data_IF_865209278485
#
_entry.id   IF_865209278485
#
_cell.length_a   1.000
_cell.length_b   1.000
_cell.length_c   1.000
_cell.angle_alpha   90.00
_cell.angle_beta   90.00
_cell.angle_gamma   90.00
#
_symmetry.space_group_name_H-M   'P 1'
#
loop_
_entity.id
_entity.type
_entity.pdbx_description
1 polymer ?
#
# COMPACT_ATOMS: atom_id res chain seq x y z
N UNK A 1 18.41 -40.06 25.50
CA UNK A 1 18.18 -39.23 24.69
C UNK A 1 17.06 -38.41 25.10
N UNK A 2 18.01 -37.21 24.88
CA UNK A 2 17.54 -35.86 24.80
C UNK A 2 18.07 -34.93 24.86
N UNK A 3 17.41 -33.62 23.99
CA UNK A 3 18.30 -32.28 23.79
C UNK A 3 17.99 -32.46 21.59
N UNK A 4 17.12 -32.58 21.19
CA UNK A 4 17.10 -32.06 19.91
C UNK A 4 16.09 -31.43 19.67
N UNK A 5 14.97 -30.71 20.35
CA UNK A 5 13.56 -30.32 19.96
C UNK A 5 13.89 -28.44 20.21
N UNK A 6 14.82 -27.85 21.04
CA UNK A 6 15.12 -26.79 21.13
C UNK A 6 15.22 -26.05 20.00
N UNK A 7 16.36 -26.46 18.67
CA UNK A 7 16.88 -25.71 17.70
C UNK A 7 16.03 -24.71 17.11
N UNK A 8 15.00 -25.41 16.73
CA UNK A 8 14.01 -24.63 16.03
C UNK A 8 13.04 -23.03 16.25
N UNK A 9 13.24 -22.72 17.97
CA UNK A 9 12.86 -22.33 18.82
C UNK A 9 13.69 -21.12 18.30
N UNK A 10 14.97 -21.49 18.75
CA UNK A 10 16.40 -20.94 19.23
C UNK A 10 16.64 -19.73 17.75
N UNK A 11 16.64 -20.19 16.32
CA UNK A 11 16.63 -20.22 15.73
C UNK A 11 15.39 -19.06 15.07
N UNK A 12 14.02 -18.97 15.50
CA UNK A 12 13.16 -17.62 15.37
C UNK A 12 13.95 -16.31 15.91
N UNK A 13 14.88 -16.42 17.61
CA UNK A 13 15.17 -15.09 18.17
C UNK A 13 16.42 -14.75 18.09
N UNK A 14 17.12 -15.80 17.43
CA UNK A 14 18.63 -15.04 17.06
C UNK A 14 18.67 -13.99 15.73
N UNK A 15 19.15 -12.87 15.63
CA UNK A 15 18.87 -11.71 13.97
C UNK A 15 19.12 -12.68 13.13
N UNK A 16 18.63 -12.46 12.30
CA UNK A 16 18.60 -13.06 11.07
C UNK A 16 19.95 -12.95 9.99
N UNK A 17 20.83 -13.83 9.65
CA UNK A 17 21.78 -13.33 8.90
C UNK A 17 21.56 -11.76 7.82
N UNK A 18 20.67 -11.52 7.47
CA UNK A 18 19.65 -10.51 6.87
C UNK A 18 19.68 -9.31 8.00
N UNK A 19 19.36 -9.54 8.97
CA UNK A 19 19.29 -8.61 10.25
C UNK A 19 21.03 -7.92 10.74
N UNK A 20 21.53 -8.76 10.71
CA UNK A 20 23.42 -8.89 11.27
C UNK A 20 23.50 -7.94 9.63
N UNK A 21 23.09 -8.19 8.68
CA UNK A 21 23.90 -7.25 7.31
C UNK A 21 23.24 -5.80 7.52
N UNK A 22 22.11 -5.48 7.78
CA UNK A 22 21.53 -4.24 7.51
C UNK A 22 22.22 -3.25 9.18
N UNK A 23 22.45 -4.43 10.18
CA UNK A 23 23.05 -3.87 11.19
C UNK A 23 24.49 -3.37 11.22
N UNK A 24 25.02 -4.19 10.19
CA UNK A 24 26.19 -3.83 9.97
C UNK A 24 26.28 -2.70 8.99
N UNK A 25 25.64 -2.41 8.07
CA UNK A 25 25.11 -1.38 7.67
C UNK A 25 24.80 -0.03 7.95
N UNK A 26 24.41 0.08 9.15
CA UNK A 26 23.49 1.02 9.41
C UNK A 26 24.87 2.10 10.11
N UNK A 27 24.59 3.31 9.91
CA UNK A 27 25.91 4.26 9.99
C UNK A 27 25.91 4.74 11.68
N UNK A 28 24.72 4.87 12.09
CA UNK A 28 24.18 5.40 13.24
C UNK A 28 24.15 4.26 14.70
N UNK A 29 24.47 4.30 15.67
CA UNK A 29 24.00 3.42 16.73
C UNK A 29 22.95 3.35 17.05
N UNK A 30 21.98 4.75 16.94
CA UNK A 30 20.53 5.17 17.17
C UNK A 30 19.47 4.21 16.29
N UNK A 31 20.11 3.96 14.98
CA UNK A 31 19.75 3.10 13.87
C UNK A 31 19.83 2.10 13.67
N UNK A 32 20.31 1.42 14.50
CA UNK A 32 20.98 0.05 14.96
C UNK A 32 20.25 -0.61 15.78
N UNK A 33 19.77 0.46 17.03
CA UNK A 33 19.05 0.18 17.86
C UNK A 33 17.28 -0.38 17.78
N UNK A 34 17.26 1.08 16.84
CA UNK A 34 16.07 1.13 16.40
C UNK A 34 15.81 -0.21 15.66
N UNK A 35 16.66 -0.49 14.74
CA UNK A 35 16.64 -1.88 13.58
C UNK A 35 16.01 -2.97 14.60
N UNK A 36 17.14 -3.56 15.88
CA UNK A 36 16.82 -3.94 16.64
C UNK A 36 15.81 -4.33 17.35
N UNK A 37 14.92 -3.05 17.82
CA UNK A 37 13.39 -3.13 18.08
C UNK A 37 12.73 -3.37 17.34
N UNK A 38 12.48 -3.13 16.64
CA UNK A 38 11.80 -3.33 15.18
C UNK A 38 11.73 -4.79 14.60
N UNK A 39 13.01 -5.55 14.64
CA UNK A 39 13.46 -7.11 14.20
C UNK A 39 12.65 -7.71 15.58
N UNK A 40 12.82 -7.76 16.44
CA UNK A 40 12.08 -8.36 17.62
C UNK A 40 10.65 -7.80 17.69
N UNK A 41 9.98 -7.35 17.16
CA UNK A 41 8.66 -6.85 17.61
C UNK A 41 7.77 -7.82 16.28
N UNK A 42 8.69 -7.91 15.40
CA UNK A 42 8.42 -8.77 14.47
C UNK A 42 8.87 -10.34 14.48
N UNK A 43 9.50 -10.42 14.87
CA UNK A 43 9.78 -12.11 15.42
C UNK A 43 8.78 -12.62 16.46
N UNK A 44 7.95 -11.41 17.06
CA UNK A 44 7.20 -11.87 17.96
C UNK A 44 6.01 -11.86 17.64
N UNK A 45 5.47 -10.86 16.43
CA UNK A 45 4.20 -11.00 15.63
C UNK A 45 4.46 -12.16 15.05
N UNK A 46 5.32 -13.10 13.96
CA UNK A 46 5.65 -13.92 13.39
C UNK A 46 5.38 -15.23 14.32
N UNK A 47 6.04 -15.32 15.65
CA UNK A 47 5.90 -16.28 16.78
C UNK A 47 3.92 -16.29 17.00
N UNK A 48 3.31 -15.24 17.44
CA UNK A 48 2.92 -15.17 18.23
C UNK A 48 1.33 -15.95 16.72
N UNK A 49 1.61 -15.39 15.41
CA UNK A 49 0.96 -15.93 14.21
C UNK A 49 1.32 -17.23 14.10
N UNK A 50 2.27 -18.02 14.35
CA UNK A 50 2.27 -19.37 14.02
C UNK A 50 1.56 -20.47 15.34
N UNK A 51 1.56 -19.39 16.66
CA UNK A 51 0.93 -20.03 18.10
C UNK A 51 -0.61 -20.06 17.21
N UNK A 52 -0.94 -18.51 16.76
CA UNK A 52 -2.60 -18.70 16.45
C UNK A 52 -3.06 -19.62 15.23
N UNK A 53 -2.22 -19.46 14.20
CA UNK A 53 -2.12 -20.80 13.30
C UNK A 53 -2.35 -22.49 13.82
N UNK A 54 -1.53 -22.73 14.65
CA UNK A 54 -1.54 -23.72 15.67
C UNK A 54 -2.71 -24.34 16.33
N UNK A 55 -3.33 -23.09 17.44
CA UNK A 55 -4.71 -23.27 18.12
C UNK A 55 -5.77 -23.73 16.96
N UNK A 56 -5.59 -22.99 15.84
CA UNK A 56 -6.51 -23.06 14.47
C UNK A 56 -6.87 -24.42 14.49
N UNK A 57 -5.78 -25.25 14.50
CA UNK A 57 -5.50 -26.65 14.09
C UNK A 57 -6.06 -27.18 15.14
N UNK A 58 -5.62 -27.15 16.29
CA UNK A 58 -6.50 -27.79 17.67
C UNK A 58 -7.91 -27.29 18.07
N UNK A 59 -8.36 -25.99 17.50
CA UNK A 59 -9.53 -25.91 17.76
C UNK A 59 -10.17 -26.50 17.31
N UNK A 60 -10.21 -27.15 15.65
CA UNK A 60 -10.68 -27.80 14.81
C UNK A 60 -10.96 -29.40 15.71
N UNK A 61 -10.32 -29.80 16.62
CA UNK A 61 -10.30 -31.20 17.01
C UNK A 61 -11.24 -30.73 18.30
N UNK A 62 -10.96 -30.11 18.86
CA UNK A 62 -11.97 -29.25 20.30
C UNK A 62 -13.06 -29.29 19.73
N UNK A 63 -13.78 -28.97 18.65
CA UNK A 63 -15.20 -28.54 17.88
C UNK A 63 -15.44 -29.79 18.08
N UNK A 64 -14.79 -31.12 17.63
CA UNK A 64 -15.19 -32.07 17.82
C UNK A 64 -15.54 -32.99 18.54
N UNK A 65 -14.59 -32.46 19.67
CA UNK A 65 -15.05 -33.25 21.27
C UNK A 65 -16.38 -32.47 21.75
N UNK A 66 -16.51 -31.32 21.70
CA UNK A 66 -17.68 -30.50 22.19
C UNK A 66 -18.63 -31.00 21.53
N UNK A 67 -18.73 -31.25 20.14
CA UNK A 67 -19.54 -31.45 19.27
C UNK A 67 -20.35 -32.80 19.80
N UNK A 68 -19.51 -34.01 20.28
CA UNK A 68 -19.28 -35.36 20.31
C UNK A 68 -20.25 -35.25 21.95
N UNK A 69 -19.42 -34.38 22.52
CA UNK A 69 -19.94 -33.83 24.17
C UNK A 69 -21.17 -33.77 24.63
N UNK A 70 -21.40 -32.96 23.61
CA UNK A 70 -23.65 -32.32 23.62
C UNK A 70 -24.06 -32.84 23.19
N UNK A 71 -23.90 -34.01 22.09
CA UNK A 71 -24.88 -34.83 21.86
C UNK A 71 -25.11 -35.52 22.41
N UNK A 72 -24.61 -35.57 23.55
CA UNK A 72 -24.86 -37.23 25.00
C UNK A 72 -25.34 -36.31 25.64
N UNK A 73 -25.22 -34.86 25.81
CA UNK A 73 -25.65 -34.48 26.78
C UNK A 73 -26.84 -32.85 27.23
N UNK A 74 -27.41 -33.26 25.84
CA UNK A 74 -28.04 -32.37 24.91
C UNK A 74 -28.29 -30.60 25.33
N UNK A 75 -26.83 -30.09 25.77
CA UNK A 75 -26.68 -28.71 25.48
C UNK A 75 -26.71 -28.65 24.16
N UNK A 76 -26.04 -26.89 24.27
CA UNK A 76 -26.02 -26.00 23.82
C UNK A 76 -24.19 -26.00 23.90
N UNK A 77 -23.91 -26.59 22.13
CA UNK A 77 -22.31 -26.11 21.78
C UNK A 77 -21.91 -24.75 21.37
N UNK A 78 -22.68 -24.02 21.04
CA UNK A 78 -22.37 -22.72 20.48
C UNK A 78 -21.47 -21.29 21.67
N UNK A 79 -21.72 -21.49 22.78
CA UNK A 79 -20.92 -20.80 23.58
C UNK A 79 -19.08 -21.30 24.00
N UNK A 80 -19.55 -22.32 24.24
CA UNK A 80 -17.49 -23.45 24.23
C UNK A 80 -16.98 -23.03 22.71
N UNK A 81 -17.54 -22.96 21.38
CA UNK A 81 -17.19 -22.97 19.84
C UNK A 81 -16.92 -21.53 19.58
N UNK A 82 -17.73 -20.82 20.31
CA UNK A 82 -17.09 -18.86 20.28
C UNK A 82 -15.81 -18.94 20.91
N UNK A 83 -16.00 -19.22 21.88
CA UNK A 83 -14.65 -19.28 23.04
C UNK A 83 -12.95 -20.19 21.89
N UNK A 84 -13.57 -20.94 21.66
CA UNK A 84 -12.49 -21.82 21.11
C UNK A 84 -12.09 -21.35 20.23
N UNK A 85 -12.91 -21.13 19.01
CA UNK A 85 -12.59 -20.16 17.64
C UNK A 85 -12.31 -18.46 17.66
N UNK A 86 -13.11 -17.83 18.77
CA UNK A 86 -12.73 -16.79 19.00
C UNK A 86 -11.30 -16.14 19.40
N UNK A 87 -10.95 -16.96 20.21
CA UNK A 87 -9.49 -17.06 21.04
C UNK A 87 -8.53 -17.59 20.06
N UNK A 88 -8.50 -18.52 18.63
CA UNK A 88 -7.59 -18.66 17.95
C UNK A 88 -7.40 -17.68 16.69
N UNK A 89 -8.86 -17.18 16.59
CA UNK A 89 -8.54 -15.96 15.27
C UNK A 89 -8.13 -14.95 16.20
N UNK A 90 -8.54 -14.44 17.13
CA UNK A 90 -7.63 -13.29 17.48
C UNK A 90 -6.25 -13.37 17.58
N UNK A 91 -6.08 -14.59 18.46
CA UNK A 91 -4.30 -14.99 18.35
C UNK A 91 -3.57 -14.28 17.06
N UNK A 92 -4.13 -14.91 16.48
CA UNK A 92 -3.77 -15.35 14.91
C UNK A 92 -3.44 -13.74 14.08
N UNK A 93 -4.35 -13.03 14.50
CA UNK A 93 -4.94 -11.40 13.86
C UNK A 93 -3.82 -11.03 14.48
N UNK A 94 -3.76 -10.80 15.57
CA UNK A 94 -2.60 -9.66 16.49
C UNK A 94 -1.18 -10.42 16.24
N UNK A 95 -1.18 -11.35 15.80
CA UNK A 95 0.20 -11.72 15.48
C UNK A 95 0.34 -10.99 14.37
N UNK A 96 -0.84 -11.83 13.17
CA UNK A 96 -0.40 -11.23 11.59
C UNK A 96 -0.40 -9.38 11.74
N UNK A 97 -1.30 -8.90 12.29
CA UNK A 97 -1.01 -7.23 12.46
C UNK A 97 0.28 -7.11 12.79
N UNK A 98 0.81 -7.80 14.17
CA UNK A 98 2.08 -7.11 14.61
C UNK A 98 3.21 -7.42 13.86
N UNK A 99 3.07 -8.53 12.94
CA UNK A 99 4.20 -8.87 12.11
C UNK A 99 4.14 -8.04 10.57
N UNK A 100 3.29 -7.70 10.18
CA UNK A 100 3.33 -6.87 9.41
C UNK A 100 3.49 -5.13 9.80
N UNK A 101 3.39 -4.51 10.85
CA UNK A 101 3.80 -3.56 11.48
C UNK A 101 4.61 -2.95 11.90
N UNK A 102 5.28 -4.85 11.85
CA UNK A 102 6.83 -4.82 12.54
C UNK A 102 7.42 -4.56 11.57
N UNK A 103 7.69 -5.57 10.28
CA UNK A 103 8.16 -5.55 8.94
C UNK A 103 8.19 -3.95 8.13
N UNK A 104 7.15 -3.47 8.40
CA UNK A 104 7.27 -2.18 7.62
C UNK A 104 8.22 -1.26 8.37
N UNK A 105 7.79 -1.07 9.97
CA UNK A 105 8.78 0.01 10.82
C UNK A 105 10.46 -0.57 10.70
N UNK A 106 10.75 -2.24 10.45
CA UNK A 106 11.94 -2.35 10.32
C UNK A 106 12.23 -1.86 9.13
N UNK A 107 11.94 -2.16 8.28
CA UNK A 107 12.59 -1.70 6.83
C UNK A 107 12.37 -0.34 6.68
N UNK A 108 11.72 0.56 7.08
CA UNK A 108 11.88 1.77 7.18
C UNK A 108 12.93 2.09 8.17
N UNK A 109 13.30 1.66 8.97
CA UNK A 109 14.44 2.08 10.28
C UNK A 109 15.51 1.18 9.79
N UNK A 110 15.60 0.56 8.68
CA UNK A 110 16.80 -0.09 7.94
C UNK A 110 17.90 0.70 7.14
N UNK A 111 16.59 1.87 6.54
CA UNK A 111 16.98 2.58 5.08
C UNK A 111 16.82 4.50 6.15
N UNK A 112 16.69 4.83 7.19
CA UNK A 112 16.41 6.05 7.60
C UNK A 112 17.72 6.58 7.57
N UNK A 113 18.64 6.21 7.88
CA UNK A 113 20.06 6.88 7.65
C UNK A 113 20.62 6.57 6.32
N UNK A 114 20.07 5.64 5.35
CA UNK A 114 20.65 5.49 4.04
C UNK A 114 21.03 6.26 2.72
N UNK A 115 22.00 6.52 2.10
CA UNK A 115 22.01 7.16 1.25
C UNK A 115 21.36 7.47 0.23
N UNK A 116 20.49 8.66 -0.07
CA UNK A 116 19.89 9.51 -1.00
C UNK A 116 20.06 9.78 -1.83
N UNK A 117 19.57 8.88 -3.36
CA UNK A 117 20.28 9.17 -4.47
C UNK A 117 19.06 8.99 -5.49
N UNK A 118 19.05 9.50 -6.76
CA UNK A 118 18.59 10.06 -7.86
C UNK A 118 18.84 9.01 -8.75
N UNK A 119 18.54 8.04 -9.33
CA UNK A 119 18.17 7.12 -10.87
C UNK A 119 17.68 7.25 -11.20
N UNK A 120 17.56 6.50 -12.62
CA UNK A 120 16.50 6.15 -13.63
C UNK A 120 16.25 4.74 -13.38
N UNK A 121 15.14 4.55 -14.00
CA UNK A 121 14.77 3.12 -14.64
C UNK A 121 14.59 2.87 -15.88
N UNK A 122 15.61 1.60 -15.57
CA UNK A 122 16.43 1.11 -16.87
C UNK A 122 15.21 -0.02 -17.70
N UNK A 123 14.62 -0.85 -16.68
CA UNK A 123 13.55 -1.38 -17.08
C UNK A 123 12.77 -2.09 -16.17
N UNK A 124 11.55 -2.29 -16.26
CA UNK A 124 10.42 -2.85 -15.68
C UNK A 124 9.91 -4.47 -16.28
N UNK A 125 10.28 -5.13 -15.22
CA UNK A 125 9.54 -6.80 -15.57
C UNK A 125 8.76 -6.49 -15.14
N UNK A 126 7.45 -7.77 -15.92
CA UNK A 126 6.03 -7.68 -15.09
C UNK A 126 6.46 -9.12 -14.81
N UNK A 127 5.58 -9.51 -14.12
CA UNK A 127 5.02 -10.75 -13.94
C UNK A 127 3.79 -10.96 -13.46
N UNK A 128 3.28 -11.77 -14.32
CA UNK A 128 1.37 -11.43 -14.45
C UNK A 128 1.49 -12.31 -12.85
N UNK A 129 0.28 -12.11 -11.94
CA UNK A 129 0.06 -12.68 -11.21
C UNK A 129 -1.22 -13.82 -11.66
N UNK A 130 -1.18 -15.17 -10.94
CA UNK A 130 -1.99 -15.93 -11.35
C UNK A 130 -3.30 -16.20 -10.00
N UNK A 131 -4.43 -16.05 -10.67
CA UNK A 131 -5.31 -16.60 -9.43
C UNK A 131 -5.75 -15.20 -8.70
N UNK A 132 -5.25 -15.10 -7.24
CA UNK A 132 -5.49 -13.82 -6.25
C UNK A 132 -4.03 -13.52 -6.32
N UNK A 133 -3.05 -13.94 -7.06
CA UNK A 133 -2.13 -13.35 -6.71
C UNK A 133 -1.84 -12.28 -7.52
N UNK A 134 -1.36 -10.93 -6.73
CA UNK A 134 -1.37 -9.70 -7.67
C UNK A 134 -0.23 -9.64 -8.42
N UNK A 135 -0.77 -9.15 -9.83
CA UNK A 135 0.90 -8.54 -10.53
C UNK A 135 1.84 -7.88 -10.00
N UNK A 136 2.91 -8.07 -10.27
CA UNK A 136 3.85 -7.37 -9.65
C UNK A 136 4.89 -7.21 -10.80
N UNK A 137 6.18 -6.47 -9.86
CA UNK A 137 7.30 -5.97 -11.07
C UNK A 137 8.42 -6.11 -10.54
N UNK A 138 9.17 -6.29 -11.30
CA UNK A 138 10.66 -6.39 -11.09
C UNK A 138 11.03 -4.76 -11.65
N UNK A 139 11.70 -3.70 -10.85
CA UNK A 139 11.85 -2.25 -11.55
C UNK A 139 13.29 -2.56 -11.27
N UNK A 140 14.55 -2.55 -12.36
CA UNK A 140 15.59 -2.26 -12.31
C UNK A 140 16.38 -0.84 -12.44
N UNK A 141 16.96 -0.16 -11.63
CA UNK A 141 17.18 0.91 -11.03
C UNK A 141 18.56 1.35 -11.74
N UNK A 142 19.15 2.15 -12.10
CA UNK A 142 20.38 2.56 -12.50
C UNK A 142 21.01 4.22 -11.97
N UNK A 143 21.86 4.22 -11.25
CA UNK A 143 22.06 5.50 -10.43
C UNK A 143 24.05 5.84 -10.81
N UNK A 144 24.07 7.14 -11.54
CA UNK A 144 25.59 7.48 -11.08
C UNK A 144 25.74 7.73 -9.76
N UNK A 145 26.70 7.45 -9.06
CA UNK A 145 26.98 7.61 -7.57
C UNK A 145 28.28 8.38 -7.65
N UNK A 146 29.38 8.10 -8.30
CA UNK A 146 30.58 8.80 -8.71
C UNK A 146 30.95 8.55 -10.34
N UNK A 147 32.40 9.62 -10.46
CA UNK A 147 32.62 9.63 -11.98
C UNK A 147 32.72 8.63 -12.66
N UNK A 148 32.90 7.06 -12.26
CA UNK A 148 32.85 6.02 -12.44
C UNK A 148 32.12 4.56 -11.98
N UNK A 149 31.13 5.13 -11.05
CA UNK A 149 30.64 3.92 -10.61
C UNK A 149 29.10 4.16 -10.71
N UNK A 150 28.22 3.11 -11.08
CA UNK A 150 26.95 3.08 -11.63
C UNK A 150 26.37 2.31 -10.61
N UNK A 151 25.73 2.27 -9.68
CA UNK A 151 24.64 1.83 -8.81
C UNK A 151 23.87 1.03 -9.59
N UNK A 152 23.76 -0.27 -9.32
CA UNK A 152 22.38 -0.87 -9.88
C UNK A 152 21.74 -1.35 -8.76
N UNK A 153 20.06 -1.39 -8.90
CA UNK A 153 19.22 -1.29 -7.77
C UNK A 153 18.07 -2.33 -8.52
N UNK A 154 17.10 -3.32 -7.41
CA UNK A 154 16.19 -3.88 -7.88
C UNK A 154 15.21 -3.54 -6.78
N UNK A 155 14.16 -3.07 -7.67
CA UNK A 155 12.81 -2.67 -6.61
C UNK A 155 11.10 -3.66 -7.22
N UNK A 156 11.19 -4.22 -6.02
CA UNK A 156 9.73 -5.03 -6.34
C UNK A 156 8.79 -4.38 -5.62
N UNK A 157 7.65 -4.28 -6.78
CA UNK A 157 6.52 -3.35 -6.52
C UNK A 157 5.21 -4.12 -7.31
N UNK A 158 4.18 -4.39 -6.30
CA UNK A 158 3.00 -4.92 -6.54
C UNK A 158 2.10 -3.61 -7.41
N UNK A 159 0.74 -3.95 -8.34
CA UNK A 159 0.34 -3.39 -9.14
C UNK A 159 0.28 -3.15 -10.90
N UNK A 160 -0.20 -2.10 -10.96
CA UNK A 160 -0.40 -2.11 -12.53
C UNK A 160 0.61 -0.53 -13.51
N UNK A 161 1.03 -1.03 -14.56
CA UNK A 161 1.32 -0.04 -14.98
C UNK A 161 2.91 0.32 -14.77
N UNK A 162 3.51 -0.07 -14.25
CA UNK A 162 5.47 0.00 -13.70
C UNK A 162 5.76 0.56 -15.11
N UNK A 163 5.62 0.16 -16.19
CA UNK A 163 6.29 0.14 -17.31
C UNK A 163 6.71 1.56 -17.84
N UNK A 164 5.52 2.41 -17.25
CA UNK A 164 5.27 3.55 -17.70
C UNK A 164 6.90 4.38 -17.30
N UNK A 165 7.07 3.86 -16.91
CA UNK A 165 8.14 4.53 -15.41
C UNK A 165 9.23 4.24 -15.78
N UNK A 166 9.66 3.38 -17.38
CA UNK A 166 11.09 3.36 -17.51
C UNK A 166 11.66 4.18 -18.36
N UNK A 167 12.75 4.60 -18.11
CA UNK A 167 13.72 6.21 -18.72
C UNK A 167 13.04 7.17 -17.44
N UNK A 168 12.14 7.13 -16.69
CA UNK A 168 12.08 7.91 -15.79
C UNK A 168 12.76 8.07 -14.80
N UNK A 169 13.17 9.36 -14.03
CA UNK A 169 13.76 9.42 -12.48
C UNK A 169 13.25 9.11 -11.40
N UNK A 170 13.83 8.30 -10.61
CA UNK A 170 13.49 7.63 -9.10
C UNK A 170 14.90 8.12 -8.51
N UNK A 171 14.00 7.81 -7.09
CA UNK A 171 15.05 8.62 -5.66
C UNK A 171 14.43 7.55 -4.92
N UNK A 172 15.55 6.95 -4.41
CA UNK A 172 15.67 5.81 -3.58
C UNK A 172 16.43 6.22 -2.60
N UNK A 173 16.63 5.43 -1.51
CA UNK A 173 17.46 5.03 -0.25
C UNK A 173 18.12 3.85 -0.32
N UNK A 174 19.42 3.86 0.03
CA UNK A 174 20.52 2.88 0.05
C UNK A 174 21.82 2.80 0.83
N UNK A 175 22.08 2.02 1.53
CA UNK A 175 23.22 1.56 3.04
C UNK A 175 24.37 1.51 1.89
N UNK A 176 24.64 0.60 1.10
CA UNK A 176 26.07 0.34 0.55
C UNK A 176 26.17 1.08 -1.08
N UNK A 177 27.52 0.72 -0.80
CA UNK A 177 28.09 1.54 -2.44
C UNK A 177 28.52 -0.26 -3.50
N UNK A 178 27.85 -0.86 -2.61
CA UNK A 178 28.52 -1.78 -3.36
C UNK A 178 26.87 -2.61 -4.76
N UNK A 179 27.77 -2.80 -5.95
CA UNK A 179 26.94 -2.75 -7.55
C UNK A 179 26.51 -4.27 -7.03
N UNK A 180 26.62 -4.98 -6.36
CA UNK A 180 26.08 -6.87 -6.47
C UNK A 180 25.19 -6.60 -5.45
N UNK A 181 24.65 -5.70 -4.24
CA UNK A 181 23.74 -5.40 -3.12
C UNK A 181 22.28 -4.89 -4.33
N UNK A 182 22.25 -5.81 -5.17
CA UNK A 182 20.52 -5.11 -5.91
C UNK A 182 19.62 -4.98 -5.48
N UNK A 183 18.93 -5.44 -4.24
CA UNK A 183 18.43 -5.35 -3.41
C UNK A 183 18.26 -4.31 -2.25
N UNK A 184 19.47 -3.72 -2.06
CA UNK A 184 19.54 -2.74 -1.14
C UNK A 184 19.14 -1.02 -1.88
N UNK A 185 17.93 -1.25 -1.93
CA UNK A 185 17.16 0.23 -2.25
C UNK A 185 15.55 0.09 -1.32
N UNK A 186 15.29 1.00 -1.18
CA UNK A 186 13.87 1.50 -0.66
C UNK A 186 13.43 2.87 -1.10
N UNK A 187 12.59 2.46 -1.92
CA UNK A 187 12.17 3.84 -2.45
C UNK A 187 11.37 5.14 -1.67
N UNK A 188 11.63 6.06 -2.01
CA UNK A 188 11.79 7.20 -1.16
C UNK A 188 10.31 8.31 -2.62
N UNK A 189 10.82 7.94 -3.60
CA UNK A 189 9.44 8.84 -4.69
C UNK A 189 10.18 8.80 -5.74
N UNK A 190 8.89 8.47 -6.88
CA UNK A 190 9.03 8.74 -8.40
C UNK A 190 9.57 10.19 -8.94
N UNK A 191 11.34 10.49 -8.69
CA UNK A 191 11.30 11.82 -8.92
C UNK A 191 11.09 12.16 -10.70
N UNK A 192 10.09 12.97 -10.95
CA UNK A 192 9.76 13.76 -11.86
C UNK A 192 8.64 14.42 -12.48
N UNK A 193 7.82 13.97 -11.60
CA UNK A 193 6.49 15.10 -11.09
C UNK A 193 6.63 15.87 -10.89
N UNK A 194 7.02 17.40 -11.53
CA UNK A 194 6.92 18.53 -11.04
C UNK A 194 7.59 18.52 -9.84
N UNK A 195 8.80 19.45 -9.98
CA UNK A 195 9.51 20.87 -9.37
C UNK A 195 10.10 20.19 -7.85
N UNK A 196 10.95 20.55 -7.47
CA UNK A 196 12.13 20.46 -6.63
C UNK A 196 11.57 20.36 -4.80
N UNK A 197 12.32 19.66 -4.21
CA UNK A 197 12.93 19.46 -3.34
C UNK A 197 11.96 19.21 -1.75
N UNK A 198 12.26 18.42 -1.04
CA UNK A 198 12.16 18.51 0.58
C UNK A 198 12.49 19.73 1.14
N UNK A 199 11.29 20.67 1.03
CA UNK A 199 11.24 21.11 2.55
C UNK A 199 9.90 21.93 2.36
N UNK A 200 9.10 21.75 3.38
CA UNK A 200 7.82 22.36 3.95
C UNK A 200 6.54 22.13 2.97
N UNK A 201 5.72 21.66 3.48
CA UNK A 201 4.61 22.23 3.06
C UNK A 201 4.36 23.31 3.31
N UNK A 202 3.52 24.08 1.95
CA UNK A 202 2.47 25.14 1.79
C UNK A 202 1.85 25.60 0.64
N UNK A 203 2.54 24.93 -0.08
CA UNK A 203 2.27 24.92 -1.32
C UNK A 203 2.46 24.24 -2.43
N UNK A 204 2.06 23.21 -2.74
CA UNK A 204 1.93 21.85 -3.59
C UNK A 204 1.02 21.89 -5.01
N UNK A 205 1.30 22.24 -5.81
CA UNK A 205 0.63 22.27 -7.19
C UNK A 205 0.11 21.10 -7.48
N UNK A 206 -0.85 20.36 -8.13
CA UNK A 206 -1.38 19.60 -8.62
C UNK A 206 -1.86 19.93 -10.05
N UNK A 207 -1.42 18.85 -11.47
CA UNK A 207 -1.86 19.43 -12.64
C UNK A 207 -3.31 19.89 -13.12
N UNK A 208 -3.06 20.65 -13.91
CA UNK A 208 -4.31 21.15 -14.14
C UNK A 208 -5.28 20.27 -14.95
N UNK A 209 -6.68 20.73 -14.58
CA UNK A 209 -7.82 20.11 -15.11
C UNK A 209 -8.36 20.51 -16.35
N UNK A 210 -8.97 19.52 -17.14
CA UNK A 210 -9.60 19.94 -17.86
C UNK A 210 -11.22 19.87 -17.47
N UNK A 211 -11.52 21.31 -17.39
CA UNK A 211 -13.32 21.27 -16.90
C UNK A 211 -14.04 21.26 -18.31
N UNK A 212 -14.06 20.24 -19.23
CA UNK A 212 -14.88 19.99 -20.24
C UNK A 212 -15.28 18.13 -19.59
N UNK A 213 -16.83 18.51 -19.14
CA UNK A 213 -17.25 17.68 -19.01
C UNK A 213 -17.26 16.40 -19.98
N UNK A 214 -17.08 15.15 -19.37
CA UNK A 214 -16.87 13.79 -20.01
C UNK A 214 -18.13 12.99 -19.28
N UNK A 215 -18.49 12.02 -20.12
CA UNK A 215 -19.30 10.59 -19.73
C UNK A 215 -18.51 9.61 -19.12
N UNK A 216 -18.37 9.18 -17.54
CA UNK A 216 -17.89 8.14 -17.40
C UNK A 216 -19.20 7.19 -17.49
N UNK A 217 -18.67 5.98 -17.25
CA UNK A 217 -19.64 5.16 -16.38
C UNK A 217 -18.99 3.91 -15.59
N UNK A 218 -19.33 3.69 -14.79
CA UNK A 218 -18.78 2.42 -12.86
C UNK A 218 -18.99 1.28 -13.80
N UNK A 219 -17.71 0.58 -13.60
CA UNK A 219 -17.39 -0.57 -14.45
C UNK A 219 -17.08 -1.34 -12.68
N UNK A 220 -16.48 -0.88 -11.28
CA UNK A 220 -16.41 -1.50 -10.25
C UNK A 220 -16.78 -0.50 -8.81
N UNK A 221 -17.71 -1.34 -8.09
CA UNK A 221 -17.89 -0.64 -7.14
C UNK A 221 -17.40 -1.61 -6.11
N UNK A 222 -16.39 -1.55 -5.35
CA UNK A 222 -15.66 -2.42 -4.34
C UNK A 222 -16.07 -1.84 -3.75
N UNK A 223 -17.16 -2.13 -2.12
CA UNK A 223 -17.13 -2.43 -1.07
C UNK A 223 -16.49 -1.81 0.13
N UNK A 224 -14.90 -2.51 0.12
CA UNK A 224 -14.01 -2.25 0.60
C UNK A 224 -12.57 -2.73 -0.38
N UNK A 225 -11.79 -2.28 -0.46
CA UNK A 225 -10.04 -2.76 -1.13
C UNK A 225 -9.87 -3.19 0.08
N UNK A 226 -9.30 -4.53 0.50
CA UNK A 226 -9.49 -4.82 1.75
C UNK A 226 -7.34 -4.32 2.07
N UNK A 227 -7.00 -3.77 0.51
CA UNK A 227 -5.31 -3.39 0.79
C UNK A 227 -5.18 -1.95 1.35
N UNK A 228 -5.77 -1.44 0.68
CA UNK A 228 -6.61 0.15 1.17
C UNK A 228 -7.24 0.80 2.20
N UNK A 229 -8.16 -0.37 2.29
CA UNK A 229 -9.33 -0.39 3.50
C UNK A 229 -10.11 0.86 3.29
N UNK A 230 -10.21 1.18 1.89
CA UNK A 230 -11.03 2.07 1.81
C UNK A 230 -11.90 1.40 0.36
N UNK A 231 -13.47 1.74 0.33
CA UNK A 231 -14.10 1.41 -1.03
C UNK A 231 -13.59 2.52 -2.56
N UNK A 232 -13.59 1.65 -2.95
CA UNK A 232 -13.08 2.49 -4.10
C UNK A 232 -14.06 2.50 -5.65
N UNK A 233 -14.18 3.32 -6.45
CA UNK A 233 -15.38 3.34 -7.06
C UNK A 233 -14.47 3.62 -8.64
N UNK A 234 -14.22 2.36 -9.41
CA UNK A 234 -13.93 2.60 -10.93
C UNK A 234 -15.04 2.99 -12.00
N UNK A 235 -14.31 3.60 -12.90
CA UNK A 235 -15.40 4.15 -13.95
C UNK A 235 -14.65 4.26 -15.21
N UNK A 236 -14.86 3.83 -16.50
CA UNK A 236 -14.64 3.62 -17.55
C UNK A 236 -15.14 5.45 -18.22
N UNK A 237 -13.94 5.95 -18.84
CA UNK A 237 -14.57 7.08 -19.44
C UNK A 237 -13.45 7.28 -21.03
N UNK A 238 -13.70 8.20 -21.80
CA UNK A 238 -13.24 8.24 -23.24
C UNK A 238 -12.40 9.71 -23.05
N UNK A 239 -11.30 9.85 -22.83
CA UNK A 239 -10.24 10.47 -23.15
C UNK A 239 -9.90 11.80 -24.08
N UNK A 240 -9.45 12.51 -23.88
CA UNK A 240 -9.24 13.53 -25.38
C UNK A 240 -8.09 13.14 -26.17
N UNK A 241 -7.86 12.00 -25.95
CA UNK A 241 -6.66 10.92 -26.98
C UNK A 241 -7.67 10.25 -27.75
N UNK A 242 -9.01 10.50 -27.71
CA UNK A 242 -9.98 9.32 -28.02
C UNK A 242 -10.07 7.54 -27.35
N UNK A 243 -9.42 7.51 -26.48
CA UNK A 243 -8.73 5.99 -25.82
C UNK A 243 -10.33 5.86 -24.88
N UNK A 244 -10.60 4.94 -24.75
CA UNK A 244 -11.13 4.38 -23.61
C UNK A 244 -10.46 4.35 -22.17
N UNK A 245 -10.03 4.84 -21.41
CA UNK A 245 -9.61 4.64 -19.78
C UNK A 245 -10.46 4.32 -19.05
N UNK A 246 -9.53 3.20 -18.03
CA UNK A 246 -10.14 2.89 -17.06
C UNK A 246 -9.85 2.73 -15.86
N UNK A 247 -10.58 3.92 -15.24
CA UNK A 247 -9.61 4.52 -13.98
C UNK A 247 -10.28 4.85 -12.54
N UNK A 248 -10.06 4.94 -11.43
CA UNK A 248 -10.45 5.46 -9.95
C UNK A 248 -11.03 6.93 -9.90
N UNK A 249 -12.78 6.92 -9.53
CA UNK A 249 -13.00 7.92 -9.54
C UNK A 249 -11.91 8.78 -8.12
N UNK A 250 -11.63 9.97 -8.09
CA UNK A 250 -10.98 10.91 -7.21
C UNK A 250 -11.60 10.94 -5.94
N UNK A 251 -13.09 11.74 -6.17
CA UNK A 251 -13.96 12.10 -4.93
C UNK A 251 -14.31 11.16 -4.25
N UNK A 252 -14.06 11.20 -2.98
CA UNK A 252 -14.37 9.99 -1.99
C UNK A 252 -15.77 10.23 -1.57
N UNK A 253 -16.60 9.70 -1.88
CA UNK A 253 -17.63 9.17 -1.43
C UNK A 253 -18.37 9.09 -0.16
N UNK A 254 -19.33 9.90 0.30
CA UNK A 254 -19.69 9.05 1.58
C UNK A 254 -20.20 7.87 1.22
N UNK A 255 -20.08 6.61 2.39
CA UNK A 255 -20.88 5.49 2.14
C UNK A 255 -22.89 5.27 2.06
N UNK A 256 -23.16 6.33 2.63
CA UNK A 256 -24.54 6.74 2.28
C UNK A 256 -25.59 6.94 0.98
N UNK A 257 -24.36 7.62 -0.04
CA UNK A 257 -24.39 7.93 -1.20
C UNK A 257 -24.01 6.57 -2.14
N UNK A 258 -23.03 5.83 -1.79
CA UNK A 258 -22.38 4.33 -2.48
C UNK A 258 -23.41 3.73 -3.29
N UNK A 259 -24.81 3.27 -2.78
CA UNK A 259 -25.75 2.94 -3.51
C UNK A 259 -26.48 3.35 -4.66
N UNK A 260 -26.08 4.48 -5.03
CA UNK A 260 -25.94 5.43 -6.16
C UNK A 260 -25.04 5.23 -7.34
N UNK A 261 -23.76 4.79 -6.90
CA UNK A 261 -23.05 4.09 -7.94
C UNK A 261 -23.25 2.76 -8.14
N UNK A 262 -24.13 2.26 -8.46
CA UNK A 262 -24.18 0.72 -9.56
C UNK A 262 -23.37 0.93 -10.30
N UNK A 263 -22.59 -0.15 -10.93
CA UNK A 263 -22.01 -0.47 -12.08
C UNK A 263 -23.08 -0.61 -13.36
N UNK A 264 -22.81 0.11 -14.16
CA UNK A 264 -23.58 1.07 -15.48
C UNK A 264 -24.09 1.96 -15.11
N UNK A 265 -23.84 2.62 -13.84
CA UNK A 265 -24.13 4.10 -13.98
C UNK A 265 -23.40 4.88 -14.91
N UNK A 266 -23.96 5.91 -14.94
CA UNK A 266 -23.13 7.22 -15.98
C UNK A 266 -23.13 8.32 -15.09
N UNK A 267 -21.66 9.01 -14.81
CA UNK A 267 -21.55 10.30 -14.34
C UNK A 267 -20.87 11.24 -15.16
N UNK A 268 -20.89 12.70 -14.86
CA UNK A 268 -20.10 13.50 -15.75
C UNK A 268 -18.42 13.87 -14.73
N UNK A 269 -17.43 13.87 -15.45
CA UNK A 269 -16.55 13.96 -15.00
C UNK A 269 -15.26 14.96 -15.46
N UNK A 270 -14.58 15.29 -14.49
CA UNK A 270 -13.19 15.55 -15.12
C UNK A 270 -11.95 14.96 -15.63
N UNK A 271 -11.17 15.28 -16.15
CA UNK A 271 -10.09 14.86 -16.01
C UNK A 271 -8.82 15.48 -16.10
N UNK A 272 -7.36 15.24 -15.55
CA UNK A 272 -6.49 15.97 -16.11
C UNK A 272 -6.11 16.45 -17.53
N UNK A 273 -5.79 17.86 -17.80
CA UNK A 273 -5.61 18.64 -18.69
C UNK A 273 -4.42 17.60 -19.50
N UNK A 274 -3.44 17.26 -19.09
CA UNK A 274 -2.01 16.70 -19.41
C UNK A 274 -2.71 15.18 -20.18
N UNK A 275 -2.69 14.77 -21.04
CA UNK A 275 -3.13 13.40 -21.64
C UNK A 275 -2.20 12.21 -21.31
N UNK A 276 -0.89 12.62 -20.61
CA UNK A 276 -0.23 11.69 -20.22
C UNK A 276 -0.97 11.25 -18.94
N UNK A 277 -1.75 11.96 -18.24
CA UNK A 277 -2.42 11.35 -16.72
C UNK A 277 -4.26 11.20 -17.20
N UNK A 278 -4.66 10.54 -18.37
CA UNK A 278 -5.53 10.11 -18.57
C UNK A 278 -5.94 9.01 -18.04
N UNK A 279 -4.88 8.02 -17.47
CA UNK A 279 -5.08 6.74 -16.91
C UNK A 279 -4.69 6.53 -15.47
N UNK A 280 -5.23 7.57 -14.85
CA UNK A 280 -4.89 8.55 -13.81
C UNK A 280 -5.95 8.10 -13.04
N UNK A 281 -6.76 9.27 -12.60
CA UNK A 281 -8.10 9.57 -11.64
C UNK A 281 -9.15 11.02 -12.23
N UNK A 282 -10.39 10.66 -12.45
CA UNK A 282 -11.36 11.28 -12.85
C UNK A 282 -12.25 11.91 -11.53
N UNK A 283 -12.92 12.95 -11.76
CA UNK A 283 -13.25 13.79 -10.47
C UNK A 283 -14.80 14.19 -11.09
N UNK A 284 -15.86 14.22 -10.30
CA UNK A 284 -17.48 14.63 -10.46
C UNK A 284 -17.09 15.92 -10.79
N UNK A 285 -18.37 16.60 -11.61
CA UNK A 285 -18.29 17.56 -12.16
C UNK A 285 -19.04 18.83 -11.01
N UNK A 286 -19.22 19.90 -10.56
CA UNK A 286 -20.13 20.57 -10.12
C UNK A 286 -21.67 20.27 -10.51
N UNK A 287 -22.24 19.72 -11.73
CA UNK A 287 -23.95 19.33 -11.93
C UNK A 287 -23.77 17.94 -10.54
N UNK A 288 -23.20 17.32 -10.40
CA UNK A 288 -22.95 16.75 -9.29
C UNK A 288 -22.80 16.76 -7.88
N UNK A 289 -23.02 18.10 -7.90
CA UNK A 289 -22.92 18.93 -6.61
C UNK A 289 -23.75 18.41 -5.42
N UNK A 290 -24.98 17.64 -5.69
CA UNK A 290 -25.30 16.63 -4.54
C UNK A 290 -25.03 15.35 -3.84
N UNK A 291 -23.82 15.16 -4.61
CA UNK A 291 -23.67 14.06 -4.03
C UNK A 291 -22.58 14.39 -2.59
N UNK A 292 -22.06 13.86 -1.74
CA UNK A 292 -22.14 14.01 -0.35
C UNK A 292 -20.45 13.33 -0.53
N UNK A 293 -19.36 14.69 -0.82
CA UNK A 293 -18.14 14.20 -0.71
C UNK A 293 -17.73 13.94 0.64
N UNK A 294 -16.73 13.18 0.92
CA UNK A 294 -16.47 13.07 2.25
C UNK A 294 -14.45 13.31 2.34
N UNK A 295 -13.99 13.34 0.91
CA UNK A 295 -12.49 14.02 0.60
C UNK A 295 -12.47 13.49 -0.67
N UNK A 296 -10.96 13.83 -0.87
CA UNK A 296 -10.61 13.84 -2.61
C UNK A 296 -9.13 12.45 -2.50
N UNK A 297 -8.92 11.37 -3.02
CA UNK A 297 -8.00 10.62 -3.14
C UNK A 297 -7.54 10.70 -4.17
N UNK A 298 -6.15 11.25 -4.31
CA UNK A 298 -5.34 11.68 -5.80
C UNK A 298 -4.13 10.21 -5.65
N UNK A 299 -4.54 9.40 -6.41
CA UNK A 299 -3.50 8.65 -7.13
C UNK A 299 -3.44 8.58 -7.86
N UNK A 300 -1.84 10.08 -8.59
CA UNK A 300 -1.26 10.57 -9.09
C UNK A 300 -0.10 9.40 -10.19
N UNK A 301 -0.04 8.66 -10.02
CA UNK A 301 0.44 7.64 -10.76
C UNK A 301 2.50 8.28 -10.65
N UNK A 302 2.89 8.90 -9.40
CA UNK A 302 4.27 9.15 -9.84
C UNK A 302 4.10 10.26 -8.20
N UNK A 303 3.24 10.26 -7.73
CA UNK A 303 3.34 10.75 -5.92
C UNK A 303 2.99 9.80 -5.37
N UNK A 304 3.40 9.36 -4.45
CA UNK A 304 2.80 8.23 -3.55
C UNK A 304 1.60 8.93 -2.64
N UNK A 305 0.90 7.71 -2.18
CA UNK A 305 -1.10 8.41 -1.78
C UNK A 305 -0.81 10.11 -1.47
N UNK A 306 -1.70 11.17 -1.98
CA UNK A 306 -1.83 12.12 -2.26
C UNK A 306 -3.19 12.28 -1.25
N UNK A 307 -3.34 11.93 0.23
CA UNK A 307 -4.29 12.23 1.11
C UNK A 307 -4.22 14.27 1.25
N UNK A 308 -5.34 14.65 0.50
CA UNK A 308 -6.07 15.54 0.47
C UNK A 308 -7.00 16.12 1.81
N UNK A 309 -7.15 14.98 2.82
CA UNK A 309 -7.57 15.41 3.85
C UNK A 309 -8.99 14.84 3.53
N UNK A 310 -9.88 14.07 5.06
CA UNK A 310 -11.41 14.03 5.03
C UNK A 310 -11.88 15.69 5.32
N UNK A 311 -12.96 15.53 4.78
CA UNK A 311 -13.52 16.71 4.98
C UNK A 311 -14.64 16.83 6.31
N UNK A 312 -13.99 17.61 7.19
CA UNK A 312 -14.59 17.47 8.70
C UNK A 312 -16.20 17.25 9.02
N UNK A 313 -17.02 17.71 7.70
CA UNK A 313 -18.16 17.36 7.68
C UNK A 313 -18.93 17.32 6.02
N UNK A 314 -18.76 16.17 5.67
CA UNK A 314 -19.48 16.01 4.12
C UNK A 314 -20.61 16.31 4.05
N UNK A 315 -20.53 17.71 2.87
CA UNK A 315 -21.92 18.04 2.19
C UNK A 315 -22.12 18.08 0.86
N UNK A 316 -23.06 18.42 0.30
CA UNK A 316 -23.04 18.73 -1.07
C UNK A 316 -22.27 20.06 -1.56
N UNK A 317 -21.73 19.81 -2.65
CA UNK A 317 -21.12 21.32 -3.21
C UNK A 317 -19.64 21.57 -2.30
N UNK A 318 -19.20 20.19 -2.01
CA UNK A 318 -17.47 20.12 -1.46
C UNK A 318 -16.77 20.18 -2.55
N UNK A 319 -15.94 21.15 -2.69
CA UNK A 319 -15.04 21.65 -3.20
C UNK A 319 -14.02 20.30 -3.08
N UNK A 320 -13.85 19.86 -4.52
CA UNK A 320 -12.21 18.82 -4.70
C UNK A 320 -10.94 18.97 -3.75
N UNK A 321 -10.91 19.68 -3.23
CA UNK A 321 -9.83 20.06 -1.80
C UNK A 321 -10.32 20.91 -1.16
N UNK A 322 -10.30 20.70 0.29
CA UNK A 322 -10.90 21.31 1.38
C UNK A 322 -10.03 22.88 1.69
N UNK A 323 -10.59 23.70 2.13
CA UNK A 323 -10.17 25.49 2.16
C UNK A 323 -8.90 25.28 3.06
N UNK A 324 -8.60 24.16 3.90
CA UNK A 324 -7.31 24.20 4.58
C UNK A 324 -6.51 23.29 3.72
N UNK A 325 -6.56 22.62 2.70
CA UNK A 325 -5.63 22.20 1.76
C UNK A 325 -4.36 22.40 1.29
N UNK A 326 -3.38 22.09 1.28
CA UNK A 326 -1.73 22.39 1.37
C UNK A 326 -2.01 22.21 -0.78
N UNK A 327 -2.74 21.66 -0.72
CA UNK A 327 -2.71 21.34 -2.60
C UNK A 327 -3.96 22.19 -3.57
N UNK A 328 -3.22 22.91 -4.37
CA UNK A 328 -4.07 23.80 -5.30
C UNK A 328 -3.78 23.01 -7.16
N UNK A 329 -5.06 22.70 -7.92
CA UNK A 329 -4.95 22.62 -9.23
C UNK A 329 -3.94 23.59 -9.46
N UNK A 330 -3.42 23.11 -10.97
CA UNK A 330 -2.59 24.31 -11.78
C UNK A 330 -4.40 25.25 -12.55
N UNK A 331 -3.53 26.34 -13.09
CA UNK A 331 -4.76 27.17 -13.22
C UNK A 331 -5.25 26.59 -14.84
#
# INVERSE_FOLDING_TARGET
>A
MSMRENTIVQTLFLPSAQTAEWMAAARTPETRARIQRWSRIETAGIAATLMGITLLLLASFASIGVAVWHSVTDGDPAGPLWWIWGTAVGVAGIGALTWVLGSSRRQAACFADGYETVGTVDRAIEHPGSGDDLTWWDVRISAAVAESSVLRRRLHIEGEHHNRRVGGPVRFRHNTLRPDALDDVHLVDWAGTIGHSSRRGRNAVLPALDRTPRIAMVTVNEESDFMTGWPGLYVTYRGTDGRQHEVRLADHVDDSWLDRFPAGSTWQVYCFRDPALADTVVFLTEEHDDVWRSGTYLWLGVRGEVRTGQFRKPRPGSPFLGEDSPWRFEP
#
